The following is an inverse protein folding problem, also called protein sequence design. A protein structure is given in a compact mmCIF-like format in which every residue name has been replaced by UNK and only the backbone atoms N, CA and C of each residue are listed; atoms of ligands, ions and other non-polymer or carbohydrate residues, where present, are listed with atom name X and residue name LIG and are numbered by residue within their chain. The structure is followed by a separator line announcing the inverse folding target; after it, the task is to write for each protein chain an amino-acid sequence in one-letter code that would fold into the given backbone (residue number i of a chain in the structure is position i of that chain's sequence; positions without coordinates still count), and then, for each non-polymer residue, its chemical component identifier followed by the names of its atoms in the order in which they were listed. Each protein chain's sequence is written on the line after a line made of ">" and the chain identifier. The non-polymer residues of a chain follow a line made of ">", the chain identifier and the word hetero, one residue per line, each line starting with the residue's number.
data_IF_913059027759
#
_entry.id   IF_913059027759
#
_cell.length_a   1.000
_cell.length_b   1.000
_cell.length_c   1.000
_cell.angle_alpha   90.00
_cell.angle_beta   90.00
_cell.angle_gamma   90.00
#
_symmetry.space_group_name_H-M   'P 1'
#
loop_
_entity.id
_entity.type
_entity.pdbx_description
1 polymer ?
#
# COMPACT_ATOMS: atom_id res chain seq x y z
N UNK A 1 23.02 22.48 16.38
CA UNK A 1 22.86 21.79 16.57
C UNK A 1 22.03 21.19 15.52
N UNK A 2 22.04 20.49 14.60
CA UNK A 2 21.17 20.22 13.17
C UNK A 2 20.54 18.61 13.64
N UNK A 3 19.71 18.80 13.85
CA UNK A 3 18.62 17.44 13.90
C UNK A 3 19.06 16.62 12.30
N UNK A 4 19.26 15.19 12.38
CA UNK A 4 18.85 15.02 10.67
C UNK A 4 17.72 14.29 10.46
N UNK A 5 17.03 15.64 9.80
CA UNK A 5 15.95 15.28 9.10
C UNK A 5 16.18 14.34 8.09
N UNK A 6 16.05 13.52 8.16
CA UNK A 6 16.32 11.91 6.99
C UNK A 6 15.62 12.91 5.67
N UNK A 7 16.72 12.70 4.61
CA UNK A 7 15.91 13.44 3.43
C UNK A 7 15.26 12.54 2.84
N UNK A 8 13.92 12.77 2.65
CA UNK A 8 13.31 11.94 1.71
C UNK A 8 13.68 12.51 0.37
N UNK A 9 13.86 11.19 -0.42
CA UNK A 9 14.17 11.42 -1.94
C UNK A 9 13.40 12.37 -2.99
N UNK A 10 13.32 13.86 -3.13
CA UNK A 10 12.23 14.50 -3.90
C UNK A 10 12.65 13.77 -5.03
N UNK A 11 12.64 12.79 -5.72
CA UNK A 11 12.80 12.88 -6.99
C UNK A 11 11.60 12.74 -8.21
N UNK A 12 11.20 12.99 -8.96
CA UNK A 12 9.74 12.96 -9.84
C UNK A 12 9.49 11.27 -9.59
N UNK A 13 10.26 10.05 -9.62
CA UNK A 13 9.84 9.16 -9.48
C UNK A 13 9.21 8.59 -7.96
N UNK A 14 9.81 8.89 -6.96
CA UNK A 14 9.21 9.14 -5.46
C UNK A 14 8.25 9.76 -5.71
N UNK A 15 7.90 11.11 -6.01
CA UNK A 15 6.92 11.44 -5.71
C UNK A 15 5.63 11.25 -6.47
N UNK A 16 5.81 10.65 -7.75
CA UNK A 16 4.94 9.41 -8.42
C UNK A 16 4.06 8.73 -7.85
N UNK A 17 4.87 7.81 -7.09
CA UNK A 17 4.78 6.83 -6.14
C UNK A 17 3.78 7.32 -4.94
N UNK A 18 4.84 8.79 -4.09
CA UNK A 18 3.83 8.90 -2.93
C UNK A 18 2.44 9.54 -3.50
N UNK A 19 2.16 9.99 -4.78
CA UNK A 19 0.84 10.06 -5.10
C UNK A 19 0.19 9.43 -5.05
N UNK A 20 0.45 7.99 -5.58
CA UNK A 20 -0.28 6.62 -5.37
C UNK A 20 -1.02 6.93 -3.57
N UNK A 21 -0.32 6.52 -2.76
CA UNK A 21 -0.70 6.61 -1.25
C UNK A 21 -1.65 7.87 -1.45
N UNK A 22 -1.59 9.13 -1.89
CA UNK A 22 -2.29 10.53 -1.46
C UNK A 22 -3.61 9.86 -1.94
N UNK A 23 -3.54 9.84 -3.37
CA UNK A 23 -5.01 8.99 -3.95
C UNK A 23 -5.81 8.20 -3.06
N UNK A 24 -5.33 7.26 -2.07
CA UNK A 24 -5.54 5.89 -1.65
C UNK A 24 -5.91 6.74 -0.13
N UNK A 25 -5.41 7.63 0.35
CA UNK A 25 -5.67 8.29 1.48
C UNK A 25 -6.63 9.08 1.16
N UNK A 26 -7.08 9.93 0.46
CA UNK A 26 -8.12 10.96 -0.40
C UNK A 26 -9.58 9.57 -0.64
N UNK A 27 -9.52 8.37 -0.77
CA UNK A 27 -10.29 7.91 -1.26
C UNK A 27 -10.45 7.82 -2.65
N UNK A 28 -9.64 8.23 -3.29
CA UNK A 28 -10.09 8.64 -4.86
C UNK A 28 -9.38 7.05 -5.34
N UNK A 29 -9.89 6.17 -5.26
CA UNK A 29 -9.61 4.72 -5.84
C UNK A 29 -9.71 4.83 -7.63
N UNK A 30 -10.41 6.03 -8.31
CA UNK A 30 -10.11 6.19 -9.48
C UNK A 30 -8.88 6.89 -10.24
N UNK A 31 -8.23 7.49 -9.21
CA UNK A 31 -7.13 8.36 -9.55
C UNK A 31 -5.72 7.53 -9.41
N UNK A 32 -5.99 6.84 -8.14
CA UNK A 32 -5.20 5.59 -7.65
C UNK A 32 -4.53 4.85 -8.75
N UNK A 33 -5.74 3.76 -9.46
CA UNK A 33 -5.89 3.33 -10.59
C UNK A 33 -5.71 3.65 -11.59
N UNK A 34 -5.38 4.93 -11.99
CA UNK A 34 -5.29 5.65 -13.17
C UNK A 34 -3.93 5.72 -12.84
N UNK A 35 -2.63 5.77 -12.08
CA UNK A 35 -1.60 5.53 -11.91
C UNK A 35 -1.10 4.36 -12.50
N UNK A 36 -1.61 3.03 -12.55
CA UNK A 36 -1.15 1.92 -12.43
C UNK A 36 -1.76 1.54 -13.78
N UNK A 37 -0.77 0.23 -14.72
CA UNK A 37 -1.11 -0.31 -15.67
C UNK A 37 -1.54 -0.96 -16.10
N UNK A 38 -1.93 -1.52 -16.90
CA UNK A 38 -3.48 -2.20 -17.79
C UNK A 38 -2.79 -4.04 -17.43
N UNK A 39 -1.70 -3.87 -17.57
CA UNK A 39 -0.68 -5.31 -17.32
C UNK A 39 0.09 -5.48 -15.53
N UNK A 40 -0.94 -4.49 -14.50
CA UNK A 40 -0.14 -4.48 -13.23
C UNK A 40 -0.48 -5.63 -12.39
N UNK A 41 0.41 -6.59 -12.08
CA UNK A 41 0.73 -7.65 -11.19
C UNK A 41 0.75 -6.98 -9.61
N UNK A 42 -0.08 -6.96 -8.49
CA UNK A 42 0.08 -7.19 -7.31
C UNK A 42 0.58 -8.55 -6.35
N UNK A 43 1.16 -8.29 -5.44
CA UNK A 43 1.68 -9.02 -4.87
C UNK A 43 1.89 -9.37 -3.55
N UNK A 44 1.14 -10.01 -2.85
CA UNK A 44 1.20 -9.46 -0.65
C UNK A 44 2.34 -11.05 -0.25
N UNK A 45 3.50 -10.39 0.33
CA UNK A 45 4.30 -11.25 0.64
C UNK A 45 4.38 -11.06 2.78
N UNK A 46 4.57 -12.43 3.12
CA UNK A 46 5.93 -13.28 2.70
C UNK A 46 4.76 -14.29 2.12
N UNK A 47 5.02 -14.98 1.37
CA UNK A 47 4.52 -15.84 0.56
C UNK A 47 3.69 -16.85 1.25
N UNK A 48 3.87 -17.00 2.59
CA UNK A 48 3.09 -17.79 3.66
C UNK A 48 1.81 -17.65 4.08
N UNK A 49 1.79 -16.42 3.79
CA UNK A 49 -0.24 -15.59 3.70
C UNK A 49 -0.67 -16.72 2.60
N UNK A 50 0.14 -17.08 1.47
CA UNK A 50 -0.99 -17.68 0.82
C UNK A 50 -1.50 -17.26 -0.17
N UNK A 51 -1.51 -15.47 -0.41
CA UNK A 51 -2.17 -15.30 -0.96
C UNK A 51 -1.14 -15.10 -2.48
N UNK A 52 -2.39 -15.64 -3.72
CA UNK A 52 -2.30 -15.73 -4.96
C UNK A 52 -2.03 -14.06 -5.64
N UNK A 53 -1.17 -13.64 -6.97
CA UNK A 53 -0.75 -12.75 -7.12
C UNK A 53 -1.65 -12.06 -7.88
N UNK A 54 -2.25 -10.55 -7.71
CA UNK A 54 -3.57 -10.42 -8.52
C UNK A 54 -3.34 -9.23 -9.21
N UNK A 55 -4.05 -9.64 -10.46
CA UNK A 55 -4.25 -8.20 -11.36
C UNK A 55 -4.70 -7.21 -11.34
N UNK A 56 -4.78 -5.95 -12.20
CA UNK A 56 -5.44 -4.52 -11.61
C UNK A 56 -6.95 -4.71 -11.09
N UNK A 57 -7.75 -5.53 -11.83
CA UNK A 57 -9.11 -5.48 -11.60
C UNK A 57 -8.99 -6.11 -10.19
N UNK A 58 -8.61 -7.16 -10.19
CA UNK A 58 -8.66 -7.95 -8.29
C UNK A 58 -8.08 -7.36 -7.33
N UNK A 59 -6.77 -6.40 -7.51
CA UNK A 59 -5.95 -6.05 -6.61
C UNK A 59 -7.82 -4.55 -6.15
N UNK A 60 -8.16 -4.12 -6.87
CA UNK A 60 -9.36 -2.82 -7.06
C UNK A 60 -10.81 -3.54 -6.30
N UNK A 61 -10.68 -4.56 -7.00
CA UNK A 61 -12.12 -5.46 -6.03
C UNK A 61 -11.44 -5.61 -4.25
N UNK A 62 -10.39 -6.00 -4.30
CA UNK A 62 -9.94 -6.03 -2.74
C UNK A 62 -9.94 -4.57 -2.42
N UNK A 63 -9.75 -3.54 -2.45
CA UNK A 63 -9.77 -2.30 -1.90
C UNK A 63 -11.19 -1.63 -2.10
N UNK A 64 -12.12 -2.04 -2.93
CA UNK A 64 -13.02 -2.03 -2.29
C UNK A 64 -13.79 -2.47 -1.44
N UNK A 65 -13.84 -3.51 -1.66
CA UNK A 65 -14.32 -4.72 -0.59
C UNK A 65 -13.81 -4.45 1.02
N UNK A 66 -12.94 -4.31 0.77
CA UNK A 66 -11.77 -4.29 2.56
C UNK A 66 -12.63 -2.98 3.15
N UNK A 67 -13.00 -3.43 4.65
CA UNK A 67 -13.48 -2.74 5.62
C UNK A 67 -12.86 -1.74 6.08
N UNK A 68 -11.23 -1.62 6.14
CA UNK A 68 -10.97 -0.62 6.28
C UNK A 68 -10.51 0.29 5.23
N UNK A 69 -11.27 0.74 4.53
CA UNK A 69 -11.26 1.85 4.01
C UNK A 69 -10.58 3.08 4.24
N UNK A 70 -10.79 3.26 5.57
CA UNK A 70 -10.49 4.68 6.07
C UNK A 70 -9.02 4.36 6.58
N UNK A 71 -8.00 4.69 6.05
CA UNK A 71 -6.59 4.73 6.12
C UNK A 71 -5.72 5.54 6.05
N UNK A 72 -4.88 5.81 6.43
CA UNK A 72 -3.58 6.99 6.54
C UNK A 72 -2.65 6.55 6.91
N UNK A 73 -1.55 5.89 5.17
CA UNK A 73 -0.14 5.98 5.11
C UNK A 73 0.25 6.84 5.74
N UNK A 74 1.68 6.61 6.87
CA UNK A 74 2.56 7.38 7.37
C UNK A 74 3.92 6.79 6.74
N UNK A 75 4.37 7.69 6.04
CA UNK A 75 5.47 7.57 5.19
C UNK A 75 6.70 7.48 6.36
N UNK A 76 7.36 5.99 6.03
CA UNK A 76 8.85 6.36 7.20
C UNK A 76 9.87 6.30 6.44
N UNK A 77 10.16 5.82 5.19
CA UNK A 77 11.54 5.97 4.36
C UNK A 77 11.40 5.75 3.00
N UNK A 78 11.97 5.71 2.18
CA UNK A 78 11.60 6.07 0.55
C UNK A 78 13.17 5.07 0.02
N UNK A 79 13.13 4.63 -0.53
CA UNK A 79 14.55 4.31 -1.24
C UNK A 79 14.51 4.49 -2.85
N UNK A 80 14.81 4.60 -3.60
CA UNK A 80 14.97 4.85 -4.93
C UNK A 80 16.18 4.21 -5.94
N UNK A 81 15.31 3.57 -6.90
CA UNK A 81 16.45 2.58 -7.82
C UNK A 81 16.50 2.86 -8.79
N UNK A 82 16.99 2.75 -10.10
CA UNK A 82 16.65 2.63 -11.84
C UNK A 82 14.91 1.86 -11.70
N UNK A 83 14.16 2.31 -12.18
CA UNK A 83 12.89 2.09 -12.51
C UNK A 83 12.13 0.96 -11.01
N UNK A 84 12.32 1.47 -9.83
CA UNK A 84 11.72 1.14 -8.87
C UNK A 84 11.85 2.07 -7.71
N UNK A 85 10.63 2.26 -6.89
CA UNK A 85 10.53 2.82 -5.71
C UNK A 85 10.25 1.87 -4.46
N UNK A 86 11.03 1.49 -3.62
CA UNK A 86 10.66 0.66 -2.14
C UNK A 86 10.20 2.32 -0.70
N UNK A 87 8.81 2.16 -0.19
CA UNK A 87 8.55 2.65 0.46
C UNK A 87 8.23 1.74 1.67
N UNK A 88 8.63 2.14 2.66
CA UNK A 88 8.06 1.29 4.17
C UNK A 88 7.50 2.18 5.02
N UNK A 89 6.12 2.01 5.04
CA UNK A 89 5.44 2.86 5.81
C UNK A 89 4.56 2.07 6.38
N UNK A 90 3.73 3.21 7.79
CA UNK A 90 2.37 2.64 8.94
C UNK A 90 1.39 3.10 8.10
N UNK A 91 0.58 1.99 7.79
CA UNK A 91 -1.02 2.62 8.27
C UNK A 91 -1.70 2.14 9.27
N UNK A 92 -2.52 3.12 8.99
CA UNK A 92 -3.25 3.29 10.36
C UNK A 92 -4.74 3.62 10.19
N UNK A 93 -5.52 2.85 10.70
CA UNK A 93 -7.00 3.07 10.69
C UNK A 93 -7.42 4.76 10.93
N UNK A 94 -8.07 5.32 10.88
CA UNK A 94 -8.83 6.18 11.10
C UNK A 94 -10.53 6.00 11.60
N UNK A 95 -10.95 4.83 11.64
CA UNK A 95 -12.71 4.48 12.17
C UNK A 95 -12.07 3.92 13.89
N UNK A 96 -11.21 4.14 14.46
CA UNK A 96 -11.09 3.83 16.04
C UNK A 96 -10.96 2.27 16.11
N UNK A 97 -10.60 1.67 15.38
CA UNK A 97 -9.70 -0.03 15.82
C UNK A 97 -8.37 0.64 15.85
N UNK A 98 -7.99 -0.10 16.91
CA UNK A 98 -6.52 0.15 16.81
C UNK A 98 -5.69 -0.84 15.48
N UNK A 99 -6.00 -0.45 14.42
CA UNK A 99 -5.48 -1.24 13.39
C UNK A 99 -4.47 -0.07 13.36
N UNK A 100 -3.05 -0.43 13.35
CA UNK A 100 -1.97 -0.28 12.66
C UNK A 100 -0.96 -1.16 12.34
N UNK A 101 -0.65 -1.24 11.20
CA UNK A 101 0.17 -2.20 10.35
C UNK A 101 1.53 -1.72 9.74
N UNK A 102 2.77 -1.87 9.85
CA UNK A 102 4.02 -1.65 9.03
C UNK A 102 4.10 -2.47 8.05
N UNK A 103 4.39 -1.92 7.38
CA UNK A 103 4.12 -2.56 5.44
C UNK A 103 5.38 -1.63 4.45
N UNK A 104 6.06 -2.95 4.02
CA UNK A 104 7.08 -2.14 2.46
C UNK A 104 6.37 -2.66 1.57
N UNK A 105 6.48 -1.78 0.80
CA UNK A 105 5.58 -2.03 -0.72
C UNK A 105 7.47 -1.76 -1.50
N UNK A 106 7.12 -2.32 -2.79
CA UNK A 106 8.11 -2.16 -3.63
C UNK A 106 7.34 -2.11 -5.08
N UNK A 107 7.57 -0.98 -5.47
CA UNK A 107 6.96 -0.41 -7.01
C UNK A 107 7.88 -0.44 -8.09
N UNK A 108 7.89 -1.46 -9.40
CA UNK A 108 8.40 -1.40 -10.27
C UNK A 108 7.67 -0.53 -11.38
N UNK A 109 8.48 0.66 -11.92
CA UNK A 109 7.47 1.45 -12.63
C UNK A 109 8.02 1.58 -14.25
N UNK A 110 7.38 1.79 -15.03
CA UNK A 110 7.90 2.28 -16.64
C UNK A 110 7.23 3.28 -17.17
N UNK A 111 7.33 2.57 -18.35
CA UNK A 111 5.80 3.86 -19.13
C UNK A 111 4.86 3.06 -20.19
N UNK A 112 4.14 4.41 -20.05
CA UNK A 112 2.73 3.64 -20.61
C UNK A 112 3.07 3.67 -22.25
N UNK A 113 1.78 3.30 -23.06
CA UNK A 113 1.81 3.97 -24.65
C UNK A 113 2.10 5.07 -25.45
N UNK A 114 1.70 6.11 -24.24
CA UNK A 114 1.69 7.82 -24.58
C UNK A 114 2.88 8.09 -23.65
N UNK A 115 4.04 7.39 -23.23
CA UNK A 115 5.06 7.55 -23.00
C UNK A 115 4.89 8.07 -21.23
N UNK A 116 3.72 8.07 -20.79
CA UNK A 116 3.20 8.82 -19.33
C UNK A 116 4.26 7.47 -18.38
N UNK A 117 4.12 8.23 -17.22
CA UNK A 117 4.84 6.92 -16.03
C UNK A 117 4.24 6.59 -15.36
N UNK A 118 4.14 4.85 -15.25
CA UNK A 118 2.93 4.36 -14.46
C UNK A 118 3.40 2.96 -13.42
N UNK A 119 2.90 2.64 -12.76
CA UNK A 119 3.13 1.32 -12.07
C UNK A 119 2.73 0.32 -12.26
N UNK A 120 3.93 -0.66 -12.76
CA UNK A 120 4.20 -2.43 -13.55
C UNK A 120 3.62 -2.96 -12.69
N UNK A 121 4.04 -3.17 -11.31
CA UNK A 121 4.29 -4.02 -9.94
C UNK A 121 4.47 -3.97 -9.30
N UNK A 122 3.59 -4.14 -8.00
CA UNK A 122 3.41 -4.00 -6.49
C UNK A 122 3.65 -4.99 -6.12
N UNK A 123 4.76 -5.28 -4.84
CA UNK A 123 5.30 -6.18 -4.29
C UNK A 123 5.00 -5.45 -2.54
N UNK A 124 4.18 -6.35 -1.61
CA UNK A 124 3.47 -5.67 -0.71
C UNK A 124 4.12 -6.49 0.50
N UNK A 125 4.85 -6.19 0.93
CA UNK A 125 5.43 -6.72 2.02
C UNK A 125 5.00 -6.70 3.36
N UNK A 126 3.54 -7.45 4.14
CA UNK A 126 3.06 -7.37 5.42
C UNK A 126 4.07 -8.44 6.72
N UNK A 127 4.18 -7.28 7.79
CA UNK A 127 4.46 -7.94 9.06
C UNK A 127 3.24 -8.97 9.28
N UNK A 128 3.69 -10.50 9.12
CA UNK A 128 3.01 -11.18 8.84
C UNK A 128 1.87 -11.63 10.22
N UNK A 129 3.15 -11.25 11.37
CA UNK A 129 2.30 -11.98 12.81
C UNK A 129 1.40 -10.51 12.84
N UNK A 130 1.68 -9.31 12.84
CA UNK A 130 0.53 -8.34 13.02
C UNK A 130 -0.64 -8.56 12.44
N UNK A 131 -0.62 -9.31 10.98
CA UNK A 131 -1.87 -9.28 10.17
C UNK A 131 -2.59 -10.26 11.12
N UNK A 132 -1.87 -11.45 11.48
CA UNK A 132 -2.68 -12.38 11.89
C UNK A 132 -2.99 -12.01 13.32
N UNK A 133 -2.92 -11.80 14.19
CA UNK A 133 -3.27 -10.69 15.46
C UNK A 133 -4.30 -10.21 15.24
N UNK A 134 -4.49 -9.14 14.00
CA UNK A 134 -5.63 -8.58 13.59
C UNK A 134 -6.47 -9.66 13.65
N UNK A 135 -6.46 -10.15 12.57
CA UNK A 135 -7.83 -11.49 12.11
C UNK A 135 -8.14 -11.70 13.41
N UNK A 136 -7.62 -12.31 14.40
CA UNK A 136 -8.53 -12.72 15.57
C UNK A 136 -9.10 -11.82 16.41
N UNK A 137 -8.19 -10.45 16.68
CA UNK A 137 -8.75 -9.55 17.61
C UNK A 137 -10.30 -9.15 16.77
N UNK A 138 -10.49 -8.80 15.52
CA UNK A 138 -11.70 -8.23 14.53
C UNK A 138 -12.52 -9.46 14.90
N UNK A 139 -11.63 -10.70 14.68
CA UNK A 139 -13.08 -12.06 14.93
C UNK A 139 -13.83 -11.54 16.63
N UNK A 140 -12.87 -11.68 17.58
CA UNK A 140 -13.46 -11.50 19.11
C UNK A 140 -14.43 -10.27 19.08
N UNK A 141 -13.80 -9.16 18.51
CA UNK A 141 -14.73 -7.81 18.51
C UNK A 141 -15.92 -8.39 17.46
N UNK A 142 -16.21 -8.74 16.70
CA UNK A 142 -17.49 -8.79 16.03
C UNK A 142 -18.13 -9.90 16.57
N UNK A 143 -17.77 -11.12 17.20
CA UNK A 143 -17.98 -11.91 18.54
C UNK A 143 -18.94 -11.15 19.56
N UNK A 144 -18.36 -10.44 20.10
CA UNK A 144 -18.68 -9.66 21.45
C UNK A 144 -20.10 -8.64 21.16
N UNK A 145 -20.05 -8.35 19.97
CA UNK A 145 -20.76 -7.08 19.04
C UNK A 145 -22.15 -7.41 18.78
N UNK A 146 -22.09 -9.41 19.19
CA UNK A 146 -23.27 -9.78 18.31
C UNK A 146 -24.23 -11.00 19.18
N UNK A 147 -23.23 -10.47 20.87
CA UNK A 147 -23.91 -11.17 21.76
C UNK A 147 -24.89 -10.66 22.44
#
# INVERSE_FOLDING_TARGET
>A
MASPSGQGLDTPQVQFVLKFFDHLSARNLGAAFSLLSETLVYEMWPASLAHSPRTKSEYKALLDTNPDRDVKFEILETIESPGKVVVTLIIVSLTGGRYSKESCYIFTLGFDRNGSRTILHIKEIVDSKAATDIHREERERLLEQNA
#
